data_IF_937719995745
#
_entry.id   IF_937719995745
#
_cell.length_a   1.000
_cell.length_b   1.000
_cell.length_c   1.000
_cell.angle_alpha   90.00
_cell.angle_beta   90.00
_cell.angle_gamma   90.00
#
_symmetry.space_group_name_H-M   'P 1'
#
loop_
_entity.id
_entity.type
_entity.pdbx_description
1 polymer ?
#
# COMPACT_ATOMS: atom_id res chain seq x y z
N UNK A 1 -57.92 -23.16 -17.63
CA UNK A 1 -56.99 -22.38 -18.04
C UNK A 1 -55.80 -21.91 -16.74
N UNK A 2 -54.63 -22.23 -16.99
CA UNK A 2 -54.34 -22.49 -16.05
C UNK A 2 -53.04 -20.98 -15.74
N UNK A 3 -53.03 -20.48 -14.95
CA UNK A 3 -52.63 -19.19 -14.72
C UNK A 3 -51.84 -19.00 -13.67
N UNK A 4 -50.10 -19.38 -13.90
CA UNK A 4 -49.12 -19.55 -13.18
C UNK A 4 -48.83 -18.92 -11.76
N UNK A 5 -48.50 -19.18 -10.83
CA UNK A 5 -47.59 -18.86 -9.79
C UNK A 5 -46.39 -18.58 -9.92
N UNK A 6 -46.24 -17.29 -9.80
CA UNK A 6 -44.51 -16.19 -9.69
C UNK A 6 -43.91 -16.52 -8.65
N UNK A 7 -43.03 -17.21 -8.30
CA UNK A 7 -42.60 -16.74 -7.02
C UNK A 7 -41.53 -15.61 -7.25
N UNK A 8 -42.25 -14.97 -6.09
CA UNK A 8 -40.82 -13.55 -5.94
C UNK A 8 -40.06 -14.30 -5.43
N UNK A 9 -38.81 -14.27 -6.64
CA UNK A 9 -37.21 -14.22 -6.46
C UNK A 9 -36.65 -13.16 -5.53
N UNK A 10 -36.75 -13.31 -3.89
CA UNK A 10 -36.06 -12.12 -3.19
C UNK A 10 -34.64 -11.80 -3.79
N UNK A 11 -34.58 -10.78 -4.22
CA UNK A 11 -33.15 -10.13 -4.30
C UNK A 11 -32.63 -10.15 -3.16
N UNK A 12 -31.53 -10.83 -2.67
CA UNK A 12 -30.96 -11.09 -1.97
C UNK A 12 -30.09 -9.81 -2.19
N UNK A 13 -29.90 -8.31 -2.08
CA UNK A 13 -29.25 -7.33 -2.23
C UNK A 13 -28.29 -8.22 -1.15
N UNK A 14 -27.19 -8.62 -1.56
CA UNK A 14 -25.68 -8.44 -1.41
C UNK A 14 -25.44 -6.78 -1.14
N UNK A 15 -25.36 -6.55 0.27
CA UNK A 15 -24.64 -5.83 1.01
C UNK A 15 -23.83 -5.94 0.89
N UNK A 16 -23.19 -5.11 -0.39
CA UNK A 16 -21.23 -5.11 -0.50
C UNK A 16 -20.84 -4.37 0.56
N UNK A 17 -20.72 -5.10 1.99
CA UNK A 17 -20.03 -4.45 2.60
C UNK A 17 -18.59 -4.37 2.11
N UNK A 18 -18.46 -2.95 2.37
CA UNK A 18 -17.05 -2.98 2.12
C UNK A 18 -16.05 -2.81 2.79
N UNK A 19 -16.37 -3.96 3.99
CA UNK A 19 -15.53 -4.62 5.05
C UNK A 19 -14.24 -5.59 4.02
N UNK A 20 -13.39 -5.29 3.93
CA UNK A 20 -11.90 -5.59 3.82
C UNK A 20 -11.16 -6.24 5.37
N UNK A 21 -10.80 -7.49 4.96
CA UNK A 21 -10.16 -7.96 5.75
C UNK A 21 -8.82 -8.34 5.01
N UNK A 22 -7.33 -8.76 6.10
CA UNK A 22 -6.16 -8.64 5.84
C UNK A 22 -5.73 -9.84 4.89
N UNK A 23 -6.97 -10.80 4.78
CA UNK A 23 -6.46 -12.23 3.66
C UNK A 23 -7.38 -12.15 2.26
N UNK A 24 -8.05 -10.82 2.62
CA UNK A 24 -8.57 -9.96 0.73
C UNK A 24 -7.34 -9.81 -0.30
N UNK A 25 -6.25 -9.32 0.91
CA UNK A 25 -5.26 -8.38 0.22
C UNK A 25 -4.42 -9.77 -0.27
N UNK A 26 -4.87 -10.80 -0.40
CA UNK A 26 -3.39 -11.69 -0.25
C UNK A 26 -4.17 -12.42 -1.35
N UNK A 27 -3.13 -12.78 -2.57
CA UNK A 27 -3.80 -13.67 -3.97
C UNK A 27 -4.75 -15.08 -3.09
N UNK A 28 -5.31 -15.67 -4.13
CA UNK A 28 -6.12 -16.88 -3.59
C UNK A 28 -5.16 -18.23 -3.29
N UNK A 29 -3.92 -17.86 -4.28
CA UNK A 29 -2.94 -18.97 -3.59
C UNK A 29 -2.12 -18.46 -2.68
N UNK A 30 -2.35 -17.16 -1.83
CA UNK A 30 -0.86 -16.29 -1.96
C UNK A 30 -0.04 -16.87 -0.05
N UNK A 31 1.08 -17.45 -0.80
CA UNK A 31 1.65 -17.91 0.75
C UNK A 31 2.55 -16.50 1.35
N UNK A 32 2.41 -15.45 0.05
CA UNK A 32 3.38 -14.18 0.19
C UNK A 32 2.93 -12.99 0.16
N UNK A 33 3.02 -11.45 1.19
CA UNK A 33 2.62 -10.79 0.46
C UNK A 33 3.64 -9.72 0.29
N UNK A 34 3.56 -9.16 -0.91
CA UNK A 34 4.73 -8.28 -1.25
C UNK A 34 6.33 -9.13 -1.25
N UNK A 35 6.50 -10.29 -1.58
CA UNK A 35 7.95 -11.44 -1.46
C UNK A 35 7.78 -11.62 0.06
N UNK A 36 7.15 -11.15 1.09
CA UNK A 36 6.89 -11.47 2.19
C UNK A 36 6.24 -12.93 3.05
N UNK A 37 6.84 -13.79 3.28
CA UNK A 37 5.28 -14.70 4.00
C UNK A 37 4.90 -14.18 4.91
N UNK A 38 3.25 -14.78 4.66
CA UNK A 38 2.10 -13.70 5.00
C UNK A 38 2.00 -13.77 6.72
N UNK A 39 2.59 -14.82 7.29
CA UNK A 39 3.02 -15.26 8.67
C UNK A 39 4.22 -14.25 9.35
N UNK A 40 5.06 -14.15 8.58
CA UNK A 40 5.93 -13.36 8.58
C UNK A 40 5.65 -12.03 8.51
N UNK A 41 4.93 -11.32 7.52
CA UNK A 41 4.11 -9.75 7.50
C UNK A 41 3.70 -9.41 8.68
N UNK A 42 2.30 -10.66 9.09
CA UNK A 42 1.46 -10.09 9.94
C UNK A 42 2.40 -10.03 11.20
N UNK A 43 2.94 -10.91 11.66
CA UNK A 43 4.41 -10.67 12.86
C UNK A 43 5.14 -9.41 12.80
N UNK A 44 5.57 -9.13 11.90
CA UNK A 44 6.30 -7.64 11.63
C UNK A 44 5.52 -6.83 11.94
N UNK A 45 4.12 -6.83 11.50
CA UNK A 45 3.15 -5.50 11.54
C UNK A 45 2.98 -5.33 13.11
N UNK A 46 2.17 -6.85 13.63
CA UNK A 46 1.92 -6.20 14.77
C UNK A 46 3.07 -5.73 16.00
N UNK A 47 4.57 -6.51 15.79
CA UNK A 47 5.83 -6.02 16.50
C UNK A 47 5.49 -4.20 16.18
N UNK A 48 5.85 -3.75 15.31
CA UNK A 48 5.91 -2.31 14.81
C UNK A 48 4.60 -1.22 15.49
N UNK A 49 3.29 -2.00 15.48
CA UNK A 49 2.01 -1.56 16.03
C UNK A 49 2.53 -1.38 17.62
N UNK A 50 2.76 -2.49 18.28
CA UNK A 50 3.11 -2.44 19.39
C UNK A 50 4.49 -1.33 20.15
N UNK A 51 5.35 -1.58 19.57
CA UNK A 51 6.43 -0.58 19.39
C UNK A 51 6.27 0.93 19.19
N UNK A 52 5.19 1.39 18.33
CA UNK A 52 5.04 2.49 18.03
C UNK A 52 3.77 2.92 19.75
N UNK A 53 3.12 2.19 19.87
CA UNK A 53 2.27 2.68 20.96
C UNK A 53 2.74 2.55 22.22
N UNK A 54 3.88 1.89 22.57
CA UNK A 54 4.81 2.04 23.51
C UNK A 54 5.51 3.52 23.73
N UNK A 55 5.95 3.59 22.22
CA UNK A 55 6.67 4.90 21.91
C UNK A 55 5.98 5.96 21.87
N UNK A 56 4.41 6.25 21.95
CA UNK A 56 3.43 7.06 22.07
C UNK A 56 2.94 6.82 23.53
N UNK A 57 3.69 6.06 24.58
CA UNK A 57 2.79 5.89 25.78
C UNK A 57 1.16 5.99 26.30
N UNK A 58 0.70 5.36 25.08
CA UNK A 58 -0.63 5.09 24.93
C UNK A 58 -0.86 3.77 25.82
N UNK A 59 -1.68 3.68 26.94
CA UNK A 59 -2.29 2.42 27.50
C UNK A 59 -3.40 1.83 26.47
N UNK A 60 -3.53 2.06 25.19
CA UNK A 60 -4.42 1.67 24.44
C UNK A 60 -4.49 -0.25 24.34
N UNK A 61 -5.40 -1.15 24.64
CA UNK A 61 -4.89 -2.66 24.54
C UNK A 61 -4.82 -2.62 22.62
N UNK A 62 -3.69 -2.75 22.33
CA UNK A 62 -3.52 -3.42 21.10
C UNK A 62 -4.19 -4.58 20.55
N UNK A 63 -5.42 -3.82 19.48
CA UNK A 63 -5.75 -4.93 18.85
C UNK A 63 -4.95 -5.40 17.85
N UNK A 64 -5.01 -6.97 17.38
CA UNK A 64 -3.97 -7.27 16.41
C UNK A 64 -4.48 -7.17 15.12
N UNK A 65 -3.33 -7.11 14.44
CA UNK A 65 -3.39 -6.76 12.80
C UNK A 65 -4.30 -7.59 12.51
N UNK A 66 -4.69 -9.23 12.94
CA UNK A 66 -5.40 -9.66 12.01
C UNK A 66 -6.90 -9.86 12.45
N UNK A 67 -7.07 -9.43 13.35
CA UNK A 67 -8.82 -8.98 13.97
C UNK A 67 -9.16 -7.63 13.26
N UNK A 68 -8.50 -6.62 13.03
CA UNK A 68 -8.81 -5.60 12.15
C UNK A 68 -10.02 -6.09 11.02
N UNK A 69 -11.32 -5.01 11.01
CA UNK A 69 -12.14 -5.20 9.73
C UNK A 69 -12.10 -3.92 8.99
N UNK A 70 -11.71 -3.46 7.96
CA UNK A 70 -11.33 -2.00 7.45
C UNK A 70 -12.77 -1.49 6.46
N UNK A 71 -13.38 -0.65 6.27
CA UNK A 71 -14.18 0.13 5.52
C UNK A 71 -13.54 0.22 4.36
N UNK A 72 -13.13 0.26 2.95
CA UNK A 72 -12.47 0.86 2.25
C UNK A 72 -13.18 1.95 1.85
N UNK A 73 -14.54 2.34 1.88
CA UNK A 73 -15.06 3.28 1.30
C UNK A 73 -15.30 4.34 2.29
N UNK A 74 -15.15 4.35 3.30
CA UNK A 74 -14.49 5.52 4.26
C UNK A 74 -13.07 6.28 4.17
N UNK A 75 -12.16 5.46 4.56
CA UNK A 75 -10.88 6.20 4.25
C UNK A 75 -9.53 5.47 3.56
N UNK A 76 -9.92 5.23 2.48
CA UNK A 76 -9.54 4.39 1.52
C UNK A 76 -7.93 4.70 1.41
N UNK A 77 -7.04 5.34 2.03
CA UNK A 77 -5.75 6.10 2.17
C UNK A 77 -5.37 5.38 3.62
N UNK A 78 -6.28 4.74 4.33
CA UNK A 78 -6.19 4.23 5.92
C UNK A 78 -6.42 2.65 6.13
N UNK A 79 -5.44 2.07 5.50
CA UNK A 79 -5.99 0.96 5.14
C UNK A 79 -4.68 0.05 6.70
N UNK A 80 -5.48 -0.04 7.55
CA UNK A 80 -4.62 -0.52 8.34
C UNK A 80 -3.85 -1.88 8.39
N UNK A 81 -3.99 -2.54 7.59
CA UNK A 81 -2.94 -3.52 7.22
C UNK A 81 -1.73 -3.25 6.11
N UNK A 82 -1.26 -2.04 5.75
CA UNK A 82 -0.17 -1.08 5.34
C UNK A 82 -0.06 -0.27 6.30
N UNK A 83 1.33 0.09 6.32
CA UNK A 83 2.12 0.87 7.02
C UNK A 83 1.75 1.95 6.73
N UNK A 84 1.56 3.36 7.91
CA UNK A 84 1.05 4.18 7.50
C UNK A 84 -0.77 4.38 6.88
N UNK A 85 -0.96 3.21 6.46
CA UNK A 85 -2.49 3.49 5.48
C UNK A 85 -2.13 2.85 4.01
N UNK A 86 -0.81 3.29 3.82
CA UNK A 86 -1.06 3.40 2.24
C UNK A 86 0.61 2.56 1.62
N UNK A 87 1.22 2.69 2.36
CA UNK A 87 2.64 1.73 2.17
C UNK A 87 2.50 0.07 2.11
N UNK A 88 3.00 -0.32 0.93
CA UNK A 88 3.37 -1.95 0.86
C UNK A 88 4.73 -2.15 0.57
N UNK A 89 5.51 -2.56 2.04
CA UNK A 89 6.87 -2.92 2.03
C UNK A 89 7.47 -4.27 2.11
N UNK A 90 8.55 -4.44 1.38
CA UNK A 90 9.34 -5.75 1.22
C UNK A 90 9.81 -5.96 2.80
N UNK A 91 9.65 -7.13 2.60
CA UNK A 91 10.48 -7.70 3.55
C UNK A 91 12.10 -7.04 4.61
N UNK A 92 12.66 -6.53 3.46
CA UNK A 92 13.47 -5.69 3.92
C UNK A 92 13.40 -4.69 4.49
N UNK A 93 12.64 -3.94 3.95
CA UNK A 93 12.33 -2.42 4.56
C UNK A 93 11.41 -2.59 5.81
N UNK A 94 10.70 -4.17 6.14
CA UNK A 94 10.03 -3.95 7.00
C UNK A 94 11.16 -4.31 8.39
N UNK A 95 11.93 -5.38 7.94
CA UNK A 95 12.90 -5.28 8.94
C UNK A 95 13.87 -4.47 9.31
N UNK A 96 13.97 -3.23 8.72
CA UNK A 96 14.89 -2.18 8.62
C UNK A 96 14.01 -0.88 9.28
N UNK A 97 12.68 -0.92 9.02
CA UNK A 97 11.60 -0.30 10.47
C UNK A 97 11.75 -0.78 11.85
N UNK A 98 11.44 -2.18 11.72
CA UNK A 98 11.78 -2.87 12.93
C UNK A 98 13.24 -2.30 14.05
N UNK A 99 14.31 -2.06 12.93
CA UNK A 99 15.63 -1.74 13.71
C UNK A 99 15.86 -0.92 14.25
N UNK A 100 14.95 0.34 13.58
CA UNK A 100 14.74 1.93 13.42
C UNK A 100 13.94 1.93 15.21
N UNK A 101 12.87 1.49 15.09
CA UNK A 101 11.54 1.46 16.47
C UNK A 101 12.42 1.01 17.44
N UNK A 102 13.26 -0.15 17.59
CA UNK A 102 14.22 -0.80 18.76
C UNK A 102 14.92 0.37 19.10
N UNK A 103 15.77 1.21 18.23
CA UNK A 103 16.72 2.00 18.95
C UNK A 103 16.06 3.09 19.55
N UNK A 104 14.76 4.06 18.59
CA UNK A 104 13.95 4.84 19.52
C UNK A 104 13.13 4.28 20.88
N UNK A 105 12.80 3.25 21.22
CA UNK A 105 12.25 2.19 22.11
C UNK A 105 13.70 2.59 23.17
N UNK A 106 15.42 2.34 22.84
CA UNK A 106 15.93 2.04 23.49
C UNK A 106 16.20 3.39 24.22
N UNK A 107 16.45 4.09 23.29
CA UNK A 107 16.72 5.74 23.51
C UNK A 107 15.75 6.34 24.23
N UNK A 108 14.18 6.14 24.40
CA UNK A 108 13.25 6.53 25.19
C UNK A 108 13.61 5.87 26.42
N UNK A 109 14.71 4.78 26.69
CA UNK A 109 14.64 4.48 27.99
C UNK A 109 16.02 4.48 28.77
N UNK A 110 15.81 5.72 27.99
CA UNK A 110 18.12 6.06 28.28
C UNK A 110 19.17 5.68 28.43
N UNK A 111 19.10 4.43 27.03
CA UNK A 111 19.90 3.79 26.59
C UNK A 111 21.06 4.46 25.49
N UNK A 112 22.03 4.73 25.51
CA UNK A 112 23.21 5.30 24.81
C UNK A 112 23.15 4.11 23.32
N UNK A 113 22.15 4.49 22.56
CA UNK A 113 22.66 3.49 21.33
C UNK A 113 24.10 4.51 20.45
N UNK A 114 25.19 4.21 20.10
CA UNK A 114 25.89 4.30 19.07
C UNK A 114 25.32 4.90 17.49
N UNK A 115 25.33 6.01 16.80
CA UNK A 115 24.88 6.30 15.74
C UNK A 115 25.27 5.58 14.81
N UNK A 116 23.78 4.25 14.67
CA UNK A 116 23.67 4.04 13.33
C UNK A 116 22.81 4.21 12.61
N UNK A 117 22.71 4.59 11.20
CA UNK A 117 22.09 5.01 10.29
C UNK A 117 21.39 3.75 9.84
N UNK A 118 20.47 3.19 10.44
CA UNK A 118 19.50 2.38 9.85
C UNK A 118 18.82 2.87 8.90
N UNK A 119 19.57 3.19 7.39
CA UNK A 119 18.58 3.35 6.56
C UNK A 119 17.43 2.64 6.54
N UNK A 120 16.23 2.83 6.01
CA UNK A 120 15.35 1.63 4.80
C UNK A 120 16.32 2.25 3.49
N UNK A 121 16.67 0.48 2.88
CA UNK A 121 17.31 0.67 1.70
C UNK A 121 15.97 0.72 0.64
N UNK A 122 16.38 1.40 -0.30
CA UNK A 122 15.24 2.17 -1.23
C UNK A 122 15.76 1.87 -2.27
N UNK A 123 14.99 1.13 -3.39
CA UNK A 123 15.22 1.49 -4.43
C UNK A 123 14.76 2.98 -5.37
N UNK A 124 15.73 3.29 -6.85
CA UNK A 124 15.39 5.08 -6.51
C UNK A 124 15.25 4.15 -8.88
N UNK A 125 14.07 5.12 -9.25
CA UNK A 125 13.72 5.33 -10.61
C UNK A 125 15.16 6.19 -11.21
N UNK A 126 16.24 5.36 -11.84
CA UNK A 126 17.32 5.80 -12.28
C UNK A 126 17.38 5.41 -13.74
N UNK A 127 16.65 5.40 -14.55
CA UNK A 127 16.29 5.32 -15.96
C UNK A 127 14.44 6.09 -16.58
N UNK A 128 14.83 7.42 -17.46
CA UNK A 128 13.43 7.66 -17.87
C UNK A 128 13.49 7.47 -19.06
N UNK A 129 12.10 7.74 -19.20
CA UNK A 129 11.24 7.77 -19.12
C UNK A 129 10.73 6.17 -18.24
N UNK A 130 10.17 6.75 -16.18
CA UNK A 130 9.49 5.71 -16.18
C UNK A 130 8.14 4.92 -16.67
N UNK A 131 8.51 3.63 -16.98
CA UNK A 131 7.00 2.92 -18.28
C UNK A 131 6.07 2.72 -16.78
N UNK A 132 4.76 2.66 -17.18
CA UNK A 132 3.54 2.46 -16.69
C UNK A 132 2.68 1.68 -17.66
N UNK A 133 1.34 0.87 -17.12
CA UNK A 133 0.30 -0.05 -17.63
C UNK A 133 -0.79 0.15 -16.83
N UNK A 134 -1.49 0.08 -17.17
CA UNK A 134 -3.32 -0.46 -16.66
C UNK A 134 -3.48 -1.86 -16.23
N UNK A 135 -3.64 -2.58 -15.26
CA UNK A 135 -4.23 -3.84 -15.61
C UNK A 135 -5.35 -4.52 -16.26
N UNK A 136 -4.88 -4.96 -17.17
CA UNK A 136 -5.90 -5.94 -17.90
C UNK A 136 -7.03 -6.76 -17.00
N UNK A 137 -6.94 -7.15 -16.20
CA UNK A 137 -7.52 -8.51 -15.32
C UNK A 137 -8.69 -7.38 -14.30
N UNK A 138 -7.85 -6.80 -13.52
CA UNK A 138 -8.62 -5.71 -12.84
C UNK A 138 -7.93 -4.35 -13.10
N UNK A 139 -8.53 -3.43 -13.89
CA UNK A 139 -8.25 -1.76 -14.39
C UNK A 139 -8.67 -0.90 -13.70
N UNK A 140 -7.44 -0.11 -13.07
CA UNK A 140 -7.43 0.85 -12.32
C UNK A 140 -8.98 2.04 -12.26
N UNK A 141 -9.67 1.91 -11.18
CA UNK A 141 -10.72 3.10 -11.55
C UNK A 141 -10.50 4.26 -11.63
N UNK A 142 -11.16 4.80 -12.21
CA UNK A 142 -10.70 5.82 -13.60
C UNK A 142 -9.71 6.21 -14.61
N UNK A 143 -9.22 4.57 -14.94
CA UNK A 143 -8.60 4.54 -15.72
C UNK A 143 -7.00 5.03 -16.42
N UNK A 144 -6.79 5.29 -17.28
CA UNK A 144 -5.29 5.61 -18.01
C UNK A 144 -5.56 7.55 -18.40
N UNK A 145 -6.99 7.89 -18.01
CA UNK A 145 -7.04 9.32 -17.96
C UNK A 145 -6.96 9.79 -16.75
N UNK A 146 -7.54 9.07 -15.77
CA UNK A 146 -6.86 9.82 -14.01
C UNK A 146 -5.98 9.84 -13.96
N UNK A 147 -4.81 8.47 -14.53
CA UNK A 147 -3.55 7.87 -14.08
C UNK A 147 -2.80 9.42 -14.55
N UNK A 148 -2.94 9.42 -15.97
CA UNK A 148 -2.31 10.83 -16.64
C UNK A 148 -2.41 11.80 -15.96
N UNK A 149 -3.49 12.62 -15.15
CA UNK A 149 -3.48 13.82 -14.52
C UNK A 149 -2.92 13.65 -13.19
N UNK A 150 -2.83 12.42 -12.61
CA UNK A 150 -1.33 12.14 -11.51
C UNK A 150 -0.42 12.03 -11.94
N UNK A 151 -0.10 11.54 -13.45
CA UNK A 151 1.66 11.77 -13.61
C UNK A 151 1.66 13.15 -14.14
N UNK A 152 0.79 14.13 -14.74
CA UNK A 152 1.05 15.41 -14.95
C UNK A 152 1.49 16.26 -13.66
N UNK A 153 1.00 16.52 -12.61
CA UNK A 153 1.30 16.85 -11.65
C UNK A 153 2.96 16.53 -11.49
N UNK A 154 3.51 15.34 -11.31
CA UNK A 154 4.67 15.24 -11.46
C UNK A 154 5.71 15.68 -12.69
N UNK A 155 5.39 15.94 -13.45
CA UNK A 155 5.83 16.09 -14.75
C UNK A 155 6.14 17.71 -15.16
N UNK A 156 5.20 18.34 -14.75
CA UNK A 156 5.01 20.28 -14.40
C UNK A 156 6.14 20.42 -13.78
N UNK A 157 6.58 20.07 -12.41
CA UNK A 157 7.75 20.51 -11.44
C UNK A 157 8.57 19.89 -11.19
N UNK A 158 8.86 18.68 -12.31
CA UNK A 158 10.14 17.92 -11.73
C UNK A 158 10.80 17.44 -13.12
N UNK A 159 11.54 16.53 -13.51
CA UNK A 159 12.49 16.14 -14.81
C UNK A 159 11.79 14.66 -14.81
N UNK A 160 10.63 14.16 -13.82
CA UNK A 160 9.87 13.20 -14.29
C UNK A 160 9.56 12.77 -15.12
N UNK A 161 9.45 11.92 -15.96
CA UNK A 161 9.20 11.56 -17.39
C UNK A 161 8.18 10.00 -17.40
N UNK A 162 6.97 10.06 -17.60
CA UNK A 162 5.81 8.75 -18.05
C UNK A 162 5.75 8.20 -19.36
N UNK A 163 5.90 7.09 -19.65
CA UNK A 163 5.62 6.30 -20.91
C UNK A 163 4.91 5.32 -20.86
N UNK A 164 3.75 5.51 -21.53
CA UNK A 164 2.90 3.94 -21.87
C UNK A 164 3.30 2.82 -22.02
N UNK A 165 3.13 1.87 -21.55
CA UNK A 165 3.96 0.63 -21.54
C UNK A 165 4.35 -0.36 -20.49
N UNK A 166 5.00 -1.04 -20.51
CA UNK A 166 5.87 -2.38 -19.87
C UNK A 166 7.63 -2.23 -20.18
N UNK A 167 8.16 -2.51 -19.03
CA UNK A 167 9.62 -2.53 -19.42
C UNK A 167 10.10 -3.38 -18.06
N UNK A 168 9.82 -4.64 -18.34
CA UNK A 168 11.21 -5.82 -17.88
C UNK A 168 12.05 -5.97 -17.81
N UNK A 169 12.53 -4.88 -18.34
CA UNK A 169 14.61 -4.83 -17.71
C UNK A 169 14.64 -3.71 -16.99
N UNK A 170 14.20 -2.37 -16.92
CA UNK A 170 14.00 -1.38 -16.09
C UNK A 170 13.36 -1.30 -15.13
N UNK A 171 11.95 -1.90 -15.55
CA UNK A 171 10.37 -1.74 -14.05
C UNK A 171 9.90 -1.01 -15.02
N UNK A 172 8.95 -1.10 -14.21
CA UNK A 172 7.59 -0.31 -14.69
C UNK A 172 6.10 0.15 -13.66
N UNK A 173 5.65 0.70 -13.80
CA UNK A 173 4.24 0.82 -12.78
C UNK A 173 2.99 0.29 -13.53
N UNK A 174 2.88 -0.92 -12.60
CA UNK A 174 1.33 -1.29 -13.20
C UNK A 174 0.32 -0.76 -12.08
N UNK A 175 -0.97 0.09 -12.48
CA UNK A 175 -1.93 0.45 -11.92
C UNK A 175 -3.15 -0.33 -11.94
N UNK A 176 -3.64 -0.85 -10.82
CA UNK A 176 -4.49 -1.88 -10.89
C UNK A 176 -5.53 -1.20 -9.43
N UNK A 177 -6.73 -2.13 -9.66
CA UNK A 177 -8.33 -1.83 -9.23
C UNK A 177 -8.10 -2.80 -7.51
N UNK A 178 -7.36 -2.54 -6.96
CA UNK A 178 -6.84 -3.59 -5.43
C UNK A 178 -7.98 -2.59 -4.38
N UNK A 179 -7.79 -3.10 -2.89
CA UNK A 179 -8.38 -2.67 -2.05
C UNK A 179 -7.93 -0.88 -1.42
N UNK A 180 -8.51 0.24 -1.58
CA UNK A 180 -7.84 1.42 -1.21
C UNK A 180 -6.86 2.24 -2.10
N UNK A 181 -6.45 3.28 -1.77
CA UNK A 181 -5.34 3.58 -2.25
C UNK A 181 -3.61 3.11 -1.94
N UNK A 182 -3.16 2.61 -2.67
CA UNK A 182 -1.46 2.39 -2.04
C UNK A 182 -1.04 1.98 -2.73
N UNK A 183 0.69 2.11 -2.54
CA UNK A 183 2.19 1.72 -3.69
C UNK A 183 3.08 0.90 -2.09
N UNK A 184 4.17 0.72 -3.23
CA UNK A 184 5.01 -0.08 -2.93
C UNK A 184 6.10 1.21 -2.96
N UNK A 185 6.78 1.27 -1.93
CA UNK A 185 7.74 2.53 -1.75
C UNK A 185 9.27 1.98 -2.69
N UNK A 186 9.15 3.11 -2.90
CA UNK A 186 10.66 3.14 -4.25
C UNK A 186 10.59 1.93 -5.13
N UNK A 187 11.47 2.37 -6.20
CA UNK A 187 11.42 1.21 -7.37
C UNK A 187 11.37 -0.14 -6.56
N UNK A 188 10.87 -1.00 -6.79
CA UNK A 188 11.29 -3.04 -6.87
C UNK A 188 11.60 -3.15 -8.08
N UNK A 189 12.17 -4.16 -7.99
CA UNK A 189 12.85 -4.87 -9.54
C UNK A 189 12.45 -4.71 -10.87
N UNK A 190 11.58 -5.19 -10.83
CA UNK A 190 10.22 -5.82 -12.08
C UNK A 190 9.51 -4.88 -12.13
N UNK A 191 9.02 -4.85 -11.47
CA UNK A 191 7.48 -3.83 -11.21
C UNK A 191 6.58 -3.62 -10.11
N UNK A 192 6.64 -1.81 -9.85
CA UNK A 192 5.90 -1.60 -9.02
C UNK A 192 4.28 -1.65 -8.91
N UNK A 193 3.52 -2.26 -8.33
CA UNK A 193 2.17 -1.91 -8.10
C UNK A 193 1.30 -1.08 -7.69
N UNK A 194 0.29 -0.15 -7.93
CA UNK A 194 0.50 0.68 -7.76
C UNK A 194 -1.39 0.46 -7.53
N UNK A 195 -1.81 0.30 -6.35
CA UNK A 195 -3.78 0.02 -6.28
C UNK A 195 -4.33 1.64 -6.11
N UNK A 196 -5.27 1.86 -7.35
CA UNK A 196 -6.38 2.99 -7.10
C UNK A 196 -7.55 2.50 -7.31
N UNK A 197 -7.64 1.65 -5.79
CA UNK A 197 -9.71 1.37 -5.38
C UNK A 197 -10.48 2.61 -5.52
N UNK A 198 -11.86 1.88 -5.12
CA UNK A 198 -12.82 3.33 -4.61
C UNK A 198 -12.10 4.57 -3.86
N UNK A 199 -12.84 5.23 -4.58
CA UNK A 199 -12.26 6.64 -3.47
C UNK A 199 -10.94 7.13 -4.61
N UNK A 200 -10.10 6.62 -5.09
CA UNK A 200 -8.68 6.67 -5.36
C UNK A 200 -8.57 7.82 -6.65
N UNK A 201 -9.72 8.30 -7.11
CA UNK A 201 -9.69 8.79 -8.68
C UNK A 201 -8.97 9.99 -8.72
N UNK A 202 -8.94 10.78 -7.54
CA UNK A 202 -8.11 12.00 -8.02
C UNK A 202 -7.07 12.35 -7.98
N UNK A 203 -6.42 13.40 -8.90
CA UNK A 203 -4.94 13.57 -9.19
C UNK A 203 -3.97 13.70 -8.18
N UNK A 204 -4.70 14.36 -7.27
CA UNK A 204 -3.70 14.53 -5.86
C UNK A 204 -3.56 13.33 -5.30
N UNK A 205 -4.08 12.03 -5.06
CA UNK A 205 -4.26 11.17 -4.70
C UNK A 205 -3.24 10.08 -5.81
N UNK A 206 -3.59 10.14 -6.61
CA UNK A 206 -2.78 9.40 -7.49
C UNK A 206 -1.39 9.75 -7.53
N UNK A 207 -0.94 11.20 -7.70
CA UNK A 207 0.09 11.41 -7.45
C UNK A 207 0.67 11.64 -6.06
N UNK A 208 -0.07 11.12 -4.98
CA UNK A 208 0.60 10.91 -3.52
C UNK A 208 1.04 9.17 -3.80
N UNK A 209 0.42 8.19 -4.20
CA UNK A 209 0.72 7.10 -4.41
C UNK A 209 2.19 6.63 -5.75
N UNK A 210 1.93 7.89 -6.51
CA UNK A 210 3.36 8.21 -7.52
C UNK A 210 4.41 8.34 -6.63
N UNK A 211 4.12 8.78 -5.90
CA UNK A 211 5.45 9.84 -5.09
C UNK A 211 5.81 8.81 -3.57
N UNK A 212 4.96 7.66 -3.35
CA UNK A 212 5.86 6.56 -2.91
C UNK A 212 6.51 5.68 -3.84
N UNK A 213 5.86 5.25 -4.87
CA UNK A 213 6.83 4.22 -5.96
C UNK A 213 8.30 5.37 -5.98
N UNK A 214 7.88 6.40 -6.28
CA UNK A 214 8.97 7.65 -6.60
C UNK A 214 10.11 7.29 -5.06
N UNK A 215 9.80 7.13 -4.16
CA UNK A 215 10.46 6.99 -2.86
C UNK A 215 10.22 8.78 -2.09
N UNK A 216 9.33 9.75 -2.51
CA UNK A 216 9.83 11.03 -2.45
C UNK A 216 9.08 11.24 -1.07
N UNK A 217 8.42 10.33 -0.48
CA UNK A 217 8.20 10.05 0.87
C UNK A 217 9.63 10.68 2.02
N UNK A 218 9.98 11.74 3.02
CA UNK A 218 10.55 12.10 3.24
C UNK A 218 11.27 11.18 4.32
N UNK A 219 13.04 9.96 4.61
CA UNK A 219 13.18 9.06 5.43
C UNK A 219 12.70 9.35 6.88
N UNK A 220 12.90 10.46 6.97
CA UNK A 220 12.13 10.78 8.52
C UNK A 220 10.74 10.76 8.90
N UNK A 221 10.07 10.46 7.64
CA UNK A 221 8.26 10.46 7.72
C UNK A 221 8.82 8.87 8.24
N UNK A 222 9.34 7.98 7.91
CA UNK A 222 9.19 6.62 7.64
C UNK A 222 9.86 5.91 8.93
N UNK A 223 10.84 6.81 9.32
CA UNK A 223 11.27 6.30 11.25
C UNK A 223 11.12 7.06 11.74
#
# INVERSE_FOLDING_TARGET
MIKTIFPLVGFFFLVLTGAVRFHDLISEEGTHFNGTPVAKYASAMNRLMDMHQKLRSDNMTSSRFEDAVWDENGFPEENPFLYQGDLVLNQQQLDALIEAYKIKLAEKEGHQISNRFYSISVGLWTKMPIYWSVDKVKPALGGATAIKKGMALWEEVTCVKFKEGSDRTNGHINFFAGAGCNSQYGMQQYQNNISLGIGCQKSAVIAHEIGHSLASTPKAVLT
#
